data_IF_228594424178
#
_entry.id   IF_228594424178
#
_cell.length_a   1.000
_cell.length_b   1.000
_cell.length_c   1.000
_cell.angle_alpha   90.00
_cell.angle_beta   90.00
_cell.angle_gamma   90.00
#
_symmetry.space_group_name_H-M   'P 1'
#
loop_
_entity.id
_entity.type
_entity.pdbx_description
1 polymer ?
#
# COMPACT_ATOMS: atom_id res chain seq x y z
N UNK A 1 -1.64 -70.24 -0.93
CA UNK A 1 -2.57 -68.63 -1.99
C UNK A 1 -3.52 -68.48 -0.76
N UNK A 2 -3.01 -67.15 -0.12
CA UNK A 2 -3.93 -66.50 0.65
C UNK A 2 -2.98 -64.82 0.90
N UNK A 3 -4.00 -63.79 0.26
CA UNK A 3 -3.42 -62.51 -0.28
C UNK A 3 -3.05 -61.71 0.75
N UNK A 4 -1.65 -60.62 0.45
CA UNK A 4 -1.12 -59.96 1.24
C UNK A 4 -2.12 -58.68 0.87
N UNK A 5 -2.52 -58.44 2.76
CA UNK A 5 -3.55 -56.87 2.72
C UNK A 5 -2.55 -55.29 2.69
N UNK A 6 -2.02 -54.81 1.49
CA UNK A 6 -1.43 -53.74 1.87
C UNK A 6 -2.46 -53.17 3.01
N UNK A 7 -1.83 -52.47 3.66
CA UNK A 7 -2.39 -50.90 5.03
C UNK A 7 -2.12 -50.05 3.77
N UNK A 8 -3.46 -49.65 3.78
CA UNK A 8 -2.56 -48.48 3.20
C UNK A 8 -2.93 -47.52 4.71
N UNK A 9 -1.85 -47.30 4.99
CA UNK A 9 -1.46 -46.39 5.79
C UNK A 9 -1.89 -44.07 5.77
N UNK A 10 -3.10 -44.01 5.89
CA UNK A 10 -3.72 -42.89 5.88
C UNK A 10 -2.65 -41.65 6.62
N UNK A 11 -1.90 -41.24 5.78
CA UNK A 11 -1.59 -40.16 5.81
C UNK A 11 -2.54 -39.26 5.88
N UNK A 12 -3.10 -38.61 6.75
CA UNK A 12 -3.61 -37.63 7.48
C UNK A 12 -2.74 -36.72 7.15
N UNK A 13 -2.44 -35.97 6.40
CA UNK A 13 -2.44 -34.67 5.99
C UNK A 13 -3.15 -33.81 6.44
N UNK A 14 -3.13 -33.90 7.96
CA UNK A 14 -3.61 -32.47 8.84
C UNK A 14 -3.06 -31.32 8.18
N UNK A 15 -4.09 -30.63 6.75
CA UNK A 15 -4.33 -29.78 6.51
C UNK A 15 -4.61 -28.96 7.90
N UNK A 16 -3.95 -28.26 8.42
CA UNK A 16 -4.06 -26.87 9.04
C UNK A 16 -4.94 -26.28 8.43
N UNK A 17 -5.97 -26.56 8.62
CA UNK A 17 -7.02 -25.03 8.33
C UNK A 17 -6.41 -24.13 8.97
N UNK A 18 -5.48 -22.93 7.99
CA UNK A 18 -5.44 -21.87 8.98
C UNK A 18 -6.71 -21.37 9.04
N UNK A 19 -7.30 -21.68 10.38
CA UNK A 19 -7.87 -20.34 10.97
C UNK A 19 -8.25 -19.31 10.10
N UNK A 20 -9.15 -18.96 9.26
CA UNK A 20 -9.73 -17.74 8.84
C UNK A 20 -10.14 -16.70 10.37
N UNK A 21 -9.17 -16.90 11.13
CA UNK A 21 -9.35 -15.79 12.47
C UNK A 21 -8.93 -14.70 12.47
N UNK A 22 -9.51 -13.82 12.08
CA UNK A 22 -9.42 -12.34 12.39
C UNK A 22 -8.23 -11.63 11.34
N UNK A 23 -8.35 -11.67 10.62
CA UNK A 23 -6.78 -10.74 9.68
C UNK A 23 -7.88 -9.33 10.51
N UNK A 24 -6.79 -8.91 11.20
CA UNK A 24 -6.76 -7.77 11.94
C UNK A 24 -6.41 -6.31 10.93
N UNK A 25 -7.09 -5.20 11.42
CA UNK A 25 -7.16 -3.85 10.92
C UNK A 25 -5.69 -3.27 10.52
N UNK A 26 -4.84 -3.82 10.67
CA UNK A 26 -3.56 -4.32 10.51
C UNK A 26 -2.68 -4.37 9.34
N UNK A 27 -3.58 -5.94 8.68
CA UNK A 27 -3.77 -6.76 7.79
C UNK A 27 -3.28 -6.24 6.39
N UNK A 28 -4.18 -5.61 6.15
CA UNK A 28 -4.69 -4.49 4.84
C UNK A 28 -3.39 -3.73 4.11
N UNK A 29 -2.59 -3.38 4.87
CA UNK A 29 -1.46 -2.53 4.92
C UNK A 29 -0.26 -3.54 4.66
N UNK A 30 -0.22 -4.71 5.16
CA UNK A 30 0.79 -5.87 4.80
C UNK A 30 0.61 -6.51 3.98
N UNK A 31 -0.74 -6.50 3.51
CA UNK A 31 -1.37 -6.94 1.88
C UNK A 31 -0.74 -5.93 0.96
N UNK A 32 -1.16 -4.64 0.90
CA UNK A 32 -0.66 -3.93 0.41
C UNK A 32 0.89 -3.55 -0.49
N UNK A 33 1.50 -3.70 0.93
CA UNK A 33 3.08 -3.83 0.59
C UNK A 33 2.93 -5.39 0.05
N UNK A 34 3.04 -6.17 0.17
CA UNK A 34 3.30 -7.22 -0.40
C UNK A 34 2.74 -7.30 -1.89
N UNK A 35 1.78 -6.47 -2.56
CA UNK A 35 1.11 -6.79 -3.57
C UNK A 35 1.62 -5.50 -4.77
N UNK A 36 2.55 -4.83 -3.66
CA UNK A 36 3.36 -3.23 -4.74
C UNK A 36 4.95 -4.01 -4.70
N UNK A 37 5.48 -4.92 -4.05
CA UNK A 37 6.95 -5.21 -3.97
C UNK A 37 6.41 -6.38 -5.49
N UNK A 38 5.55 -6.71 -5.94
CA UNK A 38 5.56 -7.66 -6.91
C UNK A 38 5.97 -6.60 -8.42
N UNK A 39 5.63 -5.01 -8.15
CA UNK A 39 5.99 -4.04 -9.30
C UNK A 39 7.44 -3.93 -9.89
N UNK A 40 7.67 -4.34 -10.90
CA UNK A 40 9.10 -3.87 -11.60
C UNK A 40 9.37 -2.70 -11.58
N UNK A 41 11.06 -2.38 -10.70
CA UNK A 41 11.09 -1.25 -10.62
C UNK A 41 11.02 0.14 -11.60
N UNK A 42 11.58 -0.53 -12.78
CA UNK A 42 11.73 0.43 -13.94
C UNK A 42 10.42 0.19 -15.15
N UNK A 43 9.40 -0.04 -14.65
CA UNK A 43 8.34 -0.54 -15.99
C UNK A 43 7.34 0.85 -15.71
N UNK A 44 6.94 1.51 -17.11
CA UNK A 44 5.83 1.99 -16.46
C UNK A 44 4.47 1.48 -16.04
N UNK A 45 4.60 0.38 -16.23
CA UNK A 45 3.39 -0.64 -16.07
C UNK A 45 3.32 -0.98 -14.61
N UNK A 46 4.63 -0.43 -13.61
CA UNK A 46 4.78 -0.12 -12.09
C UNK A 46 3.25 1.08 -11.62
N UNK A 47 3.74 1.73 -11.79
CA UNK A 47 2.48 2.92 -11.31
C UNK A 47 0.66 2.49 -11.62
N UNK A 48 0.44 1.52 -12.72
CA UNK A 48 -0.97 1.25 -13.13
C UNK A 48 -0.73 0.16 -11.85
N UNK A 49 0.03 -1.01 -11.34
CA UNK A 49 -0.19 -2.16 -10.51
C UNK A 49 -0.25 -1.90 -9.21
N UNK A 50 0.39 -0.67 -8.78
CA UNK A 50 0.48 0.06 -7.55
C UNK A 50 -0.85 0.52 -7.49
N UNK A 51 -1.36 1.81 -8.21
CA UNK A 51 -2.99 1.79 -8.09
C UNK A 51 -3.92 0.63 -8.12
N UNK A 52 -3.91 -0.08 -8.98
CA UNK A 52 -4.84 -2.02 -9.20
C UNK A 52 -4.77 -2.05 -7.60
N UNK A 53 -3.34 -2.13 -6.89
CA UNK A 53 -3.29 -2.42 -5.48
C UNK A 53 -3.52 -1.50 -4.90
N UNK A 54 -3.78 -0.57 -4.28
CA UNK A 54 -4.46 0.17 -3.92
C UNK A 54 -6.14 0.26 -3.79
N UNK A 55 -6.18 0.06 -5.22
CA UNK A 55 -7.62 0.01 -4.97
C UNK A 55 -8.44 -1.27 -4.55
N UNK A 56 -7.43 -2.28 -4.75
CA UNK A 56 -8.02 -3.60 -4.04
C UNK A 56 -8.03 -3.44 -2.20
N UNK A 57 -6.84 -2.93 -2.20
CA UNK A 57 -7.13 -2.59 -0.24
C UNK A 57 -8.02 -1.73 -0.45
N UNK A 58 -8.46 -0.81 -0.76
CA UNK A 58 -9.79 0.18 -0.47
C UNK A 58 -10.56 -0.82 -0.76
N UNK A 59 -11.37 -1.77 -1.47
CA UNK A 59 -12.41 -2.23 -1.91
C UNK A 59 -12.35 -3.58 -0.80
N UNK A 60 -10.98 -3.81 -0.08
CA UNK A 60 -11.10 -4.52 0.84
C UNK A 60 -11.67 -4.45 2.05
N UNK A 61 -11.28 -3.02 2.11
CA UNK A 61 -12.68 -2.26 3.66
C UNK A 61 -13.49 -2.07 3.31
N UNK A 62 -14.09 -1.93 1.73
CA UNK A 62 -15.36 -1.66 2.03
C UNK A 62 -16.46 -2.65 1.41
N UNK A 63 -15.78 -4.23 0.95
CA UNK A 63 -16.57 -5.06 0.93
C UNK A 63 -15.92 -6.28 1.48
N UNK A 64 -14.95 -6.28 1.71
CA UNK A 64 -14.62 -7.76 2.81
C UNK A 64 -14.09 -7.86 4.04
N UNK A 65 -15.00 -6.59 4.80
CA UNK A 65 -15.36 -6.79 6.18
C UNK A 65 -16.85 -6.27 6.34
N UNK A 66 -16.98 -6.54 7.62
CA UNK A 66 -18.54 -6.00 7.76
C UNK A 66 -18.59 -4.96 8.21
N UNK A 67 -19.61 -3.93 7.99
CA UNK A 67 -19.85 -2.88 8.36
C UNK A 67 -19.33 -1.54 9.36
N UNK A 68 -19.31 -2.45 10.75
CA UNK A 68 -18.76 -1.63 11.83
C UNK A 68 -16.93 -1.76 11.92
N UNK A 69 -16.63 -2.65 10.72
CA UNK A 69 -15.16 -2.16 10.53
C UNK A 69 -14.48 -1.17 9.43
N UNK A 70 -15.36 -0.58 8.66
CA UNK A 70 -15.44 -0.10 7.31
C UNK A 70 -14.52 1.66 7.76
N UNK A 71 -15.04 2.15 8.55
CA UNK A 71 -13.93 2.85 9.21
C UNK A 71 -12.81 2.91 9.92
N UNK A 72 -12.66 2.06 11.43
CA UNK A 72 -11.44 1.61 11.30
C UNK A 72 -10.37 1.97 10.22
N UNK A 73 -10.84 0.66 9.44
CA UNK A 73 -10.33 0.27 8.42
C UNK A 73 -9.56 1.46 7.61
N UNK A 74 -10.57 2.56 7.44
CA UNK A 74 -9.94 3.39 6.23
C UNK A 74 -9.41 4.22 6.94
N UNK A 75 -9.46 4.32 7.96
CA UNK A 75 -8.73 5.50 8.98
C UNK A 75 -7.41 4.60 9.36
N UNK A 76 -6.84 3.72 9.71
CA UNK A 76 -6.00 2.51 9.88
C UNK A 76 -5.26 2.79 8.63
N UNK A 77 -5.83 2.25 7.42
CA UNK A 77 -4.81 2.18 6.12
C UNK A 77 -4.67 3.64 5.73
N UNK A 78 -5.44 4.78 5.83
CA UNK A 78 -4.65 6.08 5.53
C UNK A 78 -3.69 6.51 6.78
N UNK A 79 -4.15 5.98 7.47
CA UNK A 79 -2.59 6.94 8.88
C UNK A 79 -1.60 5.70 8.24
N UNK A 80 -1.47 5.19 7.88
CA UNK A 80 -0.34 4.04 7.26
C UNK A 80 0.27 4.88 6.21
N UNK A 81 -0.46 4.93 5.20
CA UNK A 81 -0.06 5.73 4.13
C UNK A 81 0.62 7.37 4.08
N UNK A 82 -0.14 7.76 5.47
CA UNK A 82 0.16 9.27 5.83
C UNK A 82 1.68 8.74 6.46
N UNK A 83 2.17 8.03 7.18
CA UNK A 83 3.12 7.82 7.82
C UNK A 83 4.24 7.68 6.44
N UNK A 84 4.17 6.67 5.60
CA UNK A 84 5.18 6.54 5.16
C UNK A 84 5.54 7.69 4.48
N UNK A 85 4.23 8.19 3.39
CA UNK A 85 4.34 9.87 3.08
C UNK A 85 5.54 10.60 3.56
N UNK A 86 5.18 10.95 4.98
CA UNK A 86 5.81 11.73 5.38
C UNK A 86 7.03 11.05 5.54
N UNK A 87 7.72 9.57 5.99
CA UNK A 87 9.11 9.40 5.83
C UNK A 87 9.99 9.40 5.03
N UNK A 88 9.22 9.15 3.73
CA UNK A 88 9.92 9.32 2.43
C UNK A 88 10.35 11.02 2.13
N UNK A 89 8.99 11.65 2.34
CA UNK A 89 8.87 13.03 1.90
C UNK A 89 10.30 13.92 1.80
N UNK A 90 11.44 13.54 2.86
CA UNK A 90 12.77 14.71 2.56
C UNK A 90 13.49 14.06 1.69
N UNK A 91 13.51 12.31 1.51
CA UNK A 91 14.30 12.37 0.25
C UNK A 91 14.20 12.59 -1.05
N UNK A 92 12.86 12.97 -1.52
CA UNK A 92 12.06 13.06 -2.74
C UNK A 92 13.34 14.57 -3.10
N UNK A 93 13.81 14.96 -2.72
CA UNK A 93 14.34 16.13 -3.59
C UNK A 93 14.64 15.80 -4.90
N UNK A 94 15.24 17.34 -6.14
CA UNK A 94 15.92 16.68 -7.12
C UNK A 94 17.50 17.12 -7.18
N UNK A 95 18.16 16.26 -8.19
CA UNK A 95 19.49 16.88 -7.81
C UNK A 95 20.12 17.80 -9.03
N UNK A 96 20.65 18.89 -8.96
CA UNK A 96 20.59 20.08 -9.95
C UNK A 96 21.18 19.66 -11.24
N UNK A 97 20.86 18.56 -12.02
CA UNK A 97 21.00 18.48 -13.26
C UNK A 97 20.02 17.92 -14.32
N UNK A 98 18.80 18.74 -13.65
CA UNK A 98 17.56 18.35 -14.06
C UNK A 98 16.76 19.70 -14.87
N UNK A 99 16.45 19.59 -16.09
CA UNK A 99 15.83 20.51 -17.10
C UNK A 99 14.82 21.37 -16.13
N UNK A 100 15.21 22.83 -17.01
CA UNK A 100 14.28 23.81 -15.94
C UNK A 100 12.44 23.38 -16.05
N UNK A 101 12.35 22.68 -17.36
CA UNK A 101 10.68 22.27 -17.30
C UNK A 101 10.17 20.86 -16.60
N UNK A 102 11.02 20.10 -15.97
CA UNK A 102 11.32 18.88 -15.59
C UNK A 102 12.02 19.25 -14.05
N UNK A 103 12.23 20.13 -13.98
CA UNK A 103 12.37 20.26 -12.41
C UNK A 103 10.97 21.21 -11.57
N UNK A 104 10.09 22.08 -12.19
CA UNK A 104 9.17 22.90 -12.60
C UNK A 104 7.69 21.87 -12.57
N UNK A 105 8.16 20.69 -13.47
CA UNK A 105 7.10 19.73 -13.45
C UNK A 105 6.70 18.92 -12.02
N UNK A 106 8.30 18.55 -11.45
CA UNK A 106 8.45 17.64 -10.64
C UNK A 106 8.14 18.74 -9.03
N UNK A 107 8.73 20.33 -8.95
CA UNK A 107 8.21 21.01 -7.90
C UNK A 107 6.40 21.25 -7.33
N UNK A 108 5.75 21.05 -8.58
CA UNK A 108 4.25 20.61 -8.73
C UNK A 108 3.97 19.65 -8.09
N UNK A 109 4.82 18.53 -8.62
CA UNK A 109 4.27 17.28 -7.84
C UNK A 109 4.29 17.07 -6.55
N UNK A 110 5.55 17.58 -6.05
CA UNK A 110 6.04 17.34 -4.27
C UNK A 110 4.71 18.45 -4.09
N UNK A 111 4.61 20.09 -4.48
CA UNK A 111 3.37 20.64 -4.06
C UNK A 111 1.76 19.88 -4.02
N UNK A 112 1.69 18.57 -4.57
CA UNK A 112 0.61 18.12 -4.36
C UNK A 112 0.61 16.90 -3.29
N UNK A 113 1.83 16.63 -2.90
CA UNK A 113 1.88 15.74 -1.70
C UNK A 113 1.80 16.66 -0.49
N UNK A 114 2.21 17.75 -0.20
CA UNK A 114 2.15 19.00 0.92
C UNK A 114 0.84 19.52 0.93
N UNK A 115 -0.05 19.59 0.01
CA UNK A 115 -1.40 20.28 0.42
C UNK A 115 -2.22 19.19 0.64
N UNK A 116 -3.09 19.82 1.45
CA UNK A 116 -4.57 18.94 1.82
C UNK A 116 -5.43 19.82 1.02
N UNK A 117 -6.19 18.79 0.40
CA UNK A 117 -7.09 18.84 -0.66
C UNK A 117 -8.04 18.51 0.10
N UNK A 118 -8.90 18.67 1.19
CA UNK A 118 -10.34 18.28 2.06
C UNK A 118 -11.80 18.46 0.87
N UNK A 119 -11.71 19.49 -0.13
CA UNK A 119 -12.82 20.29 -0.83
C UNK A 119 -13.74 19.65 -1.10
N UNK A 120 -13.20 18.08 -1.79
CA UNK A 120 -13.61 17.47 -3.15
C UNK A 120 -14.36 15.83 -2.39
N UNK A 121 -15.00 15.97 -1.44
CA UNK A 121 -15.78 14.60 -0.66
C UNK A 121 -16.68 15.02 -1.53
N UNK A 122 -17.25 14.31 -1.91
CA UNK A 122 -18.95 14.28 -2.19
C UNK A 122 -20.12 13.64 -0.83
N UNK A 123 -21.23 14.46 -0.98
CA UNK A 123 -22.07 14.83 0.50
C UNK A 123 -21.97 13.37 0.53
N UNK A 124 -22.08 12.36 -0.42
CA UNK A 124 -22.68 10.80 0.23
C UNK A 124 -21.32 10.01 0.85
N UNK A 125 -19.82 10.23 0.54
CA UNK A 125 -19.00 9.82 0.63
C UNK A 125 -18.56 9.37 1.76
N UNK A 126 -18.54 8.64 2.64
CA UNK A 126 -17.86 8.66 4.03
C UNK A 126 -16.47 9.49 4.32
N UNK A 127 -16.46 10.35 5.20
CA UNK A 127 -15.21 11.41 5.37
C UNK A 127 -13.90 10.62 5.55
N UNK A 128 -13.79 9.42 6.30
CA UNK A 128 -12.57 8.68 5.92
C UNK A 128 -12.01 7.89 4.71
N UNK A 129 -13.03 7.42 3.98
CA UNK A 129 -12.95 7.12 2.59
C UNK A 129 -12.48 8.30 1.90
N UNK A 130 -13.23 9.30 1.81
CA UNK A 130 -12.03 10.54 1.16
C UNK A 130 -10.54 10.50 1.49
N UNK A 131 -10.50 10.70 2.74
CA UNK A 131 -9.35 11.17 3.21
C UNK A 131 -8.41 9.36 3.02
N UNK A 132 -8.71 8.85 3.06
CA UNK A 132 -8.22 7.49 2.37
C UNK A 132 -7.77 7.83 0.64
N UNK A 133 -8.80 7.86 0.11
CA UNK A 133 -8.53 7.96 -1.08
C UNK A 133 -7.25 9.49 -1.61
N UNK A 134 -7.69 10.43 -0.67
CA UNK A 134 -6.84 11.93 -0.77
C UNK A 134 -5.05 11.13 -0.12
N UNK A 135 -4.78 10.89 0.69
CA UNK A 135 -3.93 10.11 1.05
C UNK A 135 -3.14 8.90 0.38
N UNK A 136 -4.08 7.92 -0.29
CA UNK A 136 -3.79 7.20 -1.74
C UNK A 136 -3.02 7.62 -2.88
N UNK A 137 -3.50 8.83 -3.11
CA UNK A 137 -3.03 9.37 -4.46
C UNK A 137 -1.15 9.89 -3.93
N UNK A 138 -1.17 10.63 -2.57
CA UNK A 138 -0.04 10.98 -2.13
C UNK A 138 0.77 10.06 -2.29
N UNK A 139 0.71 9.15 -1.32
CA UNK A 139 1.11 7.59 -1.87
C UNK A 139 1.61 7.01 -3.21
N UNK A 140 0.74 7.12 -4.21
CA UNK A 140 1.30 7.25 -5.18
C UNK A 140 2.08 8.06 -6.11
N UNK A 141 1.61 9.43 -5.68
CA UNK A 141 2.77 10.69 -6.09
C UNK A 141 3.93 10.18 -5.74
N UNK A 142 4.11 10.17 -4.16
CA UNK A 142 5.34 9.82 -3.70
C UNK A 142 6.21 8.81 -4.40
N UNK A 143 5.39 7.45 -4.39
CA UNK A 143 6.51 6.34 -5.05
C UNK A 143 6.83 6.61 -6.08
N UNK A 144 6.03 7.50 -7.37
CA UNK A 144 6.41 7.59 -8.62
C UNK A 144 7.37 8.69 -8.39
N UNK A 145 7.54 9.36 -7.60
CA UNK A 145 8.59 10.40 -7.57
C UNK A 145 9.95 10.39 -6.69
N UNK A 146 9.73 8.40 -5.87
CA UNK A 146 10.85 8.22 -5.43
C UNK A 146 11.67 7.18 -6.14
N UNK A 147 10.78 6.44 -7.24
CA UNK A 147 11.57 6.15 -9.03
C UNK A 147 12.30 6.90 -9.63
N UNK A 148 12.32 8.42 -9.79
CA UNK A 148 12.46 9.40 -10.34
C UNK A 148 13.85 9.74 -9.94
N UNK A 149 14.10 9.87 -8.44
CA UNK A 149 15.31 10.31 -7.73
C UNK A 149 16.28 8.77 -7.00
N UNK A 150 15.70 7.39 -7.26
CA UNK A 150 16.05 6.19 -7.00
C UNK A 150 16.24 5.98 -5.90
N UNK A 151 15.45 6.14 -5.37
CA UNK A 151 15.26 6.11 -3.43
C UNK A 151 14.21 5.07 -3.35
N UNK A 152 14.25 4.25 -2.52
CA UNK A 152 13.69 2.99 -2.22
C UNK A 152 12.87 3.44 -1.05
N UNK A 153 11.27 2.93 -1.17
CA UNK A 153 10.48 3.39 0.32
C UNK A 153 10.91 2.09 1.05
N UNK A 154 11.29 1.16 0.79
CA UNK A 154 11.41 0.41 1.88
C UNK A 154 12.43 0.34 2.76
N UNK A 155 13.89 1.11 1.86
CA UNK A 155 14.98 1.47 2.47
C UNK A 155 14.95 2.06 3.62
N UNK A 156 14.03 3.74 3.25
CA UNK A 156 14.07 4.99 3.64
C UNK A 156 13.31 4.49 5.41
N UNK A 157 12.37 3.23 5.50
CA UNK A 157 11.61 2.63 6.15
C UNK A 157 12.44 1.96 7.24
N UNK A 158 13.78 1.27 6.83
CA UNK A 158 14.02 0.11 7.44
C UNK A 158 15.43 1.07 8.15
N UNK A 159 15.35 1.97 7.82
CA UNK A 159 16.56 3.05 7.91
C UNK A 159 16.10 3.78 9.52
N UNK A 160 15.20 4.54 9.09
CA UNK A 160 14.01 4.69 10.38
C UNK A 160 13.66 4.00 11.57
N UNK A 161 13.34 2.35 11.23
CA UNK A 161 13.15 1.75 12.15
C UNK A 161 14.39 1.31 13.36
N UNK A 162 15.61 1.02 12.36
CA UNK A 162 16.53 0.64 12.91
C UNK A 162 17.49 1.89 14.07
N UNK A 163 17.08 3.10 14.24
CA UNK A 163 17.59 4.01 14.98
C UNK A 163 16.98 4.15 16.11
N UNK A 164 16.02 2.84 16.66
CA UNK A 164 14.88 2.72 18.03
C UNK A 164 15.89 1.72 18.73
#
# INVERSE_FOLDING_TARGET
MRLAVPLFSALFLSVSTTQADDFGLDDVKGWLDGCVALAPAASPVTSVLELDCLKAAIEYCEVGRSKEYHQPCYSSLASSLSAEVRLIRPFLELTEETSVRTRRSYERRLERIDKSNHESCAEEALKAECELVEIGLKWLEARSLARVVEVSFQQVIDEEGAED
#
